data_IF_752686293174
#
_entry.id   IF_752686293174
#
_cell.length_a   1.000
_cell.length_b   1.000
_cell.length_c   1.000
_cell.angle_alpha   90.00
_cell.angle_beta   90.00
_cell.angle_gamma   90.00
#
_symmetry.space_group_name_H-M   'P 1'
#
loop_
_entity.id
_entity.type
_entity.pdbx_description
1 polymer ?
#
# COMPACT_ATOMS: atom_id res chain seq x y z
N UNK A 1 -1.45 -55.02 -59.55
CA UNK A 1 -2.28 -55.36 -58.06
C UNK A 1 -1.53 -54.38 -56.55
N UNK A 2 -2.51 -52.89 -56.63
CA UNK A 2 -2.42 -51.64 -56.15
C UNK A 2 -2.90 -52.01 -55.05
N UNK A 3 -1.46 -52.07 -53.81
CA UNK A 3 -2.00 -51.44 -52.33
C UNK A 3 -2.18 -50.28 -52.30
N UNK A 4 -3.44 -49.61 -51.57
CA UNK A 4 -3.72 -48.30 -51.30
C UNK A 4 -3.20 -48.08 -49.70
N UNK A 5 -2.42 -47.12 -49.37
CA UNK A 5 -2.30 -46.87 -48.16
C UNK A 5 -2.81 -46.03 -47.36
N UNK A 6 -3.86 -45.84 -47.03
CA UNK A 6 -4.28 -44.90 -45.95
C UNK A 6 -3.66 -44.01 -45.04
N UNK A 7 -3.39 -42.85 -45.26
CA UNK A 7 -2.91 -42.02 -44.15
C UNK A 7 -4.37 -41.00 -43.54
N UNK A 8 -3.99 -41.50 -42.03
CA UNK A 8 -5.36 -41.15 -41.06
C UNK A 8 -4.30 -39.75 -40.22
N UNK A 9 -4.42 -38.24 -40.95
CA UNK A 9 -4.68 -37.52 -40.15
C UNK A 9 -5.00 -37.57 -38.51
N UNK A 10 -4.06 -37.20 -37.50
CA UNK A 10 -4.34 -37.23 -36.40
C UNK A 10 -4.45 -35.55 -36.41
N UNK A 11 -6.22 -35.28 -35.98
CA UNK A 11 -6.34 -33.94 -35.34
C UNK A 11 -5.97 -33.91 -34.01
N UNK A 12 -4.41 -33.58 -33.75
CA UNK A 12 -4.08 -32.61 -32.21
C UNK A 12 -5.30 -31.83 -31.65
N UNK A 13 -6.39 -32.17 -30.84
CA UNK A 13 -6.94 -31.66 -30.17
C UNK A 13 -6.05 -30.66 -28.94
N UNK A 14 -5.76 -30.01 -29.52
CA UNK A 14 -5.15 -28.78 -28.40
C UNK A 14 -5.99 -28.94 -27.35
N UNK A 15 -6.40 -29.79 -25.89
CA UNK A 15 -7.52 -28.97 -24.95
C UNK A 15 -6.41 -27.92 -24.11
N UNK A 16 -6.90 -26.80 -24.28
CA UNK A 16 -6.70 -25.91 -23.39
C UNK A 16 -7.10 -25.98 -22.46
N UNK A 17 -6.36 -26.64 -20.69
CA UNK A 17 -6.85 -26.66 -19.87
C UNK A 17 -6.96 -24.80 -19.41
N UNK A 18 -8.14 -24.81 -19.53
CA UNK A 18 -8.93 -23.76 -18.30
C UNK A 18 -8.23 -24.01 -16.85
N UNK A 19 -7.58 -23.72 -16.38
CA UNK A 19 -6.96 -23.71 -15.38
C UNK A 19 -7.96 -22.38 -14.32
N UNK A 20 -9.32 -23.22 -14.49
CA UNK A 20 -10.12 -22.17 -13.21
C UNK A 20 -9.77 -22.32 -11.92
N UNK A 21 -9.13 -21.47 -11.34
CA UNK A 21 -8.51 -21.14 -10.52
C UNK A 21 -9.95 -21.07 -9.45
N UNK A 22 -9.70 -22.35 -8.16
CA UNK A 22 -10.64 -22.63 -7.51
C UNK A 22 -10.85 -20.65 -6.94
N UNK A 23 -11.86 -20.54 -6.65
CA UNK A 23 -12.04 -19.31 -5.34
C UNK A 23 -12.37 -19.62 -4.41
N UNK A 24 -11.22 -18.88 -3.68
CA UNK A 24 -10.86 -19.00 -2.40
C UNK A 24 -12.39 -18.97 -1.71
N UNK A 25 -12.66 -19.80 -0.81
CA UNK A 25 -14.02 -19.82 0.03
C UNK A 25 -13.84 -18.73 1.28
N UNK A 26 -12.50 -18.23 1.73
CA UNK A 26 -12.37 -16.79 2.35
C UNK A 26 -11.18 -15.96 1.82
N UNK A 27 -11.50 -14.99 0.94
CA UNK A 27 -11.00 -14.49 0.51
C UNK A 27 -10.30 -13.16 0.99
N UNK A 28 -11.08 -12.80 1.83
CA UNK A 28 -10.57 -11.73 3.02
C UNK A 28 -9.45 -12.25 3.87
N UNK A 29 -9.62 -13.47 4.81
CA UNK A 29 -8.49 -13.95 5.36
C UNK A 29 -7.34 -14.37 4.42
N UNK A 30 -7.30 -15.17 3.59
CA UNK A 30 -6.17 -15.01 2.88
C UNK A 30 -5.43 -13.90 2.27
N UNK A 31 -6.33 -12.82 1.72
CA UNK A 31 -5.82 -11.95 2.02
C UNK A 31 -5.18 -10.84 2.99
N UNK A 32 -5.44 -11.45 4.69
CA UNK A 32 -4.89 -10.76 5.58
C UNK A 32 -3.49 -11.44 5.78
N UNK A 33 -3.56 -13.26 5.51
CA UNK A 33 -2.93 -13.90 5.84
C UNK A 33 -1.56 -13.55 4.90
N UNK A 34 -1.94 -13.31 3.58
CA UNK A 34 -0.63 -13.02 2.50
C UNK A 34 -0.22 -11.96 2.30
N UNK A 35 -1.63 -10.33 2.84
CA UNK A 35 -0.47 -9.26 3.00
C UNK A 35 1.08 -9.15 3.52
N UNK A 36 2.00 -8.09 3.39
CA UNK A 36 3.25 -7.63 3.60
C UNK A 36 2.93 -6.16 3.54
N UNK A 37 3.91 -5.74 4.41
CA UNK A 37 4.80 -4.47 3.95
C UNK A 37 6.02 -4.55 3.03
N UNK A 38 5.87 -4.12 1.73
CA UNK A 38 6.58 -4.61 0.67
C UNK A 38 7.16 -3.15 0.72
N UNK A 39 8.53 -3.09 0.81
CA UNK A 39 9.51 -1.74 0.38
C UNK A 39 10.76 -1.96 -0.71
N UNK A 40 10.00 -2.13 -1.76
CA UNK A 40 10.66 -2.59 -3.14
C UNK A 40 9.53 -2.60 -4.18
N UNK A 41 9.48 -1.81 -5.22
CA UNK A 41 8.60 -1.38 -6.35
C UNK A 41 8.89 -1.56 -7.34
N UNK A 42 8.52 -1.98 -8.83
CA UNK A 42 8.57 -1.26 -9.74
C UNK A 42 8.49 0.09 -10.05
N UNK A 43 8.89 0.45 -11.29
CA UNK A 43 9.23 1.49 -11.41
C UNK A 43 7.88 2.36 -12.24
N UNK A 44 6.50 0.76 -12.20
CA UNK A 44 5.87 1.42 -13.20
C UNK A 44 4.34 1.82 -12.26
N UNK A 45 4.12 3.08 -12.73
CA UNK A 45 3.26 4.22 -12.11
C UNK A 45 1.79 2.97 -11.47
N UNK A 46 0.90 3.21 -10.62
CA UNK A 46 -0.30 3.13 -9.86
C UNK A 46 -1.21 3.95 -11.04
N UNK A 47 -2.37 3.41 -11.55
CA UNK A 47 -3.43 4.32 -11.64
C UNK A 47 -4.02 4.98 -10.96
N UNK A 48 -4.51 5.79 -11.12
CA UNK A 48 -5.30 6.83 -10.59
C UNK A 48 -6.87 5.85 -10.29
N UNK A 49 -7.19 5.18 -10.80
CA UNK A 49 -8.58 4.58 -10.54
C UNK A 49 -8.15 3.45 -9.64
N UNK A 50 -7.09 3.11 -9.27
CA UNK A 50 -6.92 1.88 -8.48
C UNK A 50 -6.50 2.81 -7.49
N UNK A 51 -5.80 3.61 -6.96
CA UNK A 51 -5.17 4.58 -5.86
C UNK A 51 -6.14 5.07 -5.34
N UNK A 52 -7.51 5.90 -5.67
CA UNK A 52 -8.61 6.24 -5.63
C UNK A 52 -9.41 4.97 -5.12
N UNK A 53 -9.53 3.68 -5.83
CA UNK A 53 -10.44 2.86 -5.56
C UNK A 53 -10.22 1.47 -3.74
N UNK A 54 -8.43 2.19 -3.74
CA UNK A 54 -8.08 1.92 -2.47
C UNK A 54 -8.44 2.89 -1.29
N UNK A 55 -8.51 3.92 -1.76
CA UNK A 55 -8.69 5.02 -0.70
C UNK A 55 -10.11 4.95 -0.01
N UNK A 56 -11.01 4.66 -1.12
CA UNK A 56 -12.61 4.59 -0.59
C UNK A 56 -13.00 3.07 0.15
N UNK A 57 -11.95 2.01 -0.48
CA UNK A 57 -12.18 0.86 0.73
C UNK A 57 -11.61 1.56 2.15
N UNK A 58 -10.60 2.38 2.22
CA UNK A 58 -10.02 2.97 3.81
C UNK A 58 -11.27 3.93 4.10
N UNK A 59 -12.15 4.59 3.57
CA UNK A 59 -12.69 5.41 3.96
C UNK A 59 -14.44 4.47 4.72
N UNK A 60 -14.37 3.32 3.98
CA UNK A 60 -15.29 2.88 4.59
C UNK A 60 -15.07 1.91 6.07
N UNK A 61 -13.51 2.61 6.48
CA UNK A 61 -13.40 1.98 7.77
C UNK A 61 -14.15 2.45 8.84
N UNK A 62 -14.95 1.35 9.66
CA UNK A 62 -15.57 1.96 11.16
C UNK A 62 -14.96 3.21 11.61
N UNK A 63 -15.49 4.06 12.14
CA UNK A 63 -15.44 4.92 12.46
C UNK A 63 -15.92 5.44 14.18
N UNK A 64 -15.56 6.39 15.21
CA UNK A 64 -16.55 6.56 16.57
C UNK A 64 -17.22 7.84 15.93
N UNK A 65 -18.25 7.27 15.92
CA UNK A 65 -20.11 7.92 15.54
C UNK A 65 -20.22 8.44 14.31
N UNK A 66 -19.58 7.64 13.64
CA UNK A 66 -18.84 8.09 12.15
C UNK A 66 -18.96 9.42 11.68
N UNK A 67 -17.98 10.02 12.50
CA UNK A 67 -17.70 11.61 12.55
C UNK A 67 -16.56 11.76 11.19
N UNK A 68 -15.83 10.60 11.02
CA UNK A 68 -15.08 10.60 9.73
C UNK A 68 -13.89 11.80 10.16
N UNK A 69 -13.63 11.75 10.95
CA UNK A 69 -12.22 12.80 11.59
C UNK A 69 -10.87 12.54 11.01
N UNK A 70 -10.77 12.07 9.34
CA UNK A 70 -9.64 11.96 8.59
C UNK A 70 -9.79 12.87 7.33
N UNK A 71 -8.83 13.06 7.02
CA UNK A 71 -8.52 13.59 5.36
C UNK A 71 -7.36 12.67 4.66
N UNK A 72 -7.46 12.18 3.88
CA UNK A 72 -7.06 11.71 2.93
C UNK A 72 -6.71 12.44 1.74
N UNK A 73 -4.77 12.55 0.81
CA UNK A 73 -4.50 12.61 -0.34
C UNK A 73 -3.74 11.51 -1.07
N UNK A 74 -3.97 11.90 -2.05
CA UNK A 74 -3.30 11.03 -3.37
C UNK A 74 -2.32 11.77 -3.54
N UNK A 75 -0.90 10.97 -3.81
CA UNK A 75 -0.27 11.94 -4.75
C UNK A 75 0.70 10.73 -5.46
N UNK A 76 0.53 11.17 -6.74
CA UNK A 76 1.12 10.09 -7.54
C UNK A 76 2.26 11.00 -8.62
N UNK A 77 2.69 12.05 -8.01
CA UNK A 77 4.08 13.11 -8.79
C UNK A 77 4.96 12.83 -7.99
N UNK A 78 5.64 12.82 -9.14
CA UNK A 78 7.06 11.78 -9.36
C UNK A 78 8.00 13.47 -8.99
N UNK A 79 7.48 14.53 -9.00
CA UNK A 79 8.14 15.34 -8.64
C UNK A 79 8.08 15.69 -7.27
N UNK A 80 7.24 16.14 -6.58
CA UNK A 80 6.51 15.71 -5.25
C UNK A 80 7.80 14.41 -4.64
N UNK A 81 7.81 13.54 -4.58
CA UNK A 81 8.06 12.77 -4.61
C UNK A 81 9.80 12.92 -4.28
N UNK A 82 10.25 13.65 -5.54
CA UNK A 82 11.95 13.82 -5.69
C UNK A 82 12.12 14.87 -4.49
N UNK A 83 11.02 15.89 -4.73
CA UNK A 83 11.83 17.40 -4.28
C UNK A 83 12.21 17.13 -2.44
N UNK A 84 10.93 15.82 -2.16
CA UNK A 84 10.29 15.59 -0.72
C UNK A 84 11.57 14.66 -0.11
N UNK A 85 12.01 13.95 -0.64
CA UNK A 85 13.07 13.16 -1.00
C UNK A 85 14.17 13.75 -0.99
N UNK A 86 14.84 14.66 -1.85
CA UNK A 86 15.63 15.64 -1.46
C UNK A 86 16.16 16.13 -0.11
N UNK A 87 14.84 16.80 0.09
CA UNK A 87 14.71 17.50 1.25
C UNK A 87 15.07 16.54 2.82
N UNK A 88 14.25 15.30 2.68
CA UNK A 88 15.06 14.19 3.67
C UNK A 88 16.15 13.89 3.83
N UNK A 89 17.03 13.88 1.98
CA UNK A 89 18.54 13.37 2.53
C UNK A 89 19.26 14.30 3.43
N UNK A 90 18.86 15.47 3.09
CA UNK A 90 19.30 16.84 3.76
C UNK A 90 19.61 16.72 5.09
N UNK A 91 18.01 16.87 5.79
CA UNK A 91 17.45 16.83 6.64
C UNK A 91 17.84 15.44 7.84
N UNK A 92 17.50 14.30 6.98
CA UNK A 92 17.43 13.00 8.03
C UNK A 92 18.91 12.16 7.27
N UNK A 93 19.42 12.70 6.98
CA UNK A 93 20.25 11.14 6.06
C UNK A 93 20.21 10.10 6.93
N UNK A 94 20.22 9.77 7.98
CA UNK A 94 20.44 8.82 8.58
C UNK A 94 18.82 7.88 8.49
N UNK A 95 17.98 8.83 7.68
CA UNK A 95 16.55 7.81 7.86
C UNK A 95 16.68 7.44 6.48
N UNK A 96 17.12 8.07 5.09
CA UNK A 96 17.38 8.29 4.12
C UNK A 96 18.72 6.98 3.14
N UNK A 97 18.22 5.58 3.19
CA UNK A 97 19.66 5.18 2.74
C UNK A 97 19.64 5.04 0.96
N UNK A 98 20.44 6.41 0.71
CA UNK A 98 20.25 6.61 -0.62
C UNK A 98 21.45 6.10 -1.22
N UNK A 99 22.57 5.61 -0.70
CA UNK A 99 23.57 4.26 -1.75
C UNK A 99 23.02 2.70 -1.65
N UNK A 100 21.68 2.91 -1.18
CA UNK A 100 21.03 1.56 -1.71
C UNK A 100 21.18 1.55 -2.92
N UNK A 101 21.44 0.34 -3.85
CA UNK A 101 21.33 0.09 -5.52
C UNK A 101 19.70 0.13 -6.00
N UNK A 102 19.74 0.96 -7.05
CA UNK A 102 17.91 1.24 -7.28
C UNK A 102 17.13 1.88 -6.22
N UNK A 103 17.70 3.11 -5.71
CA UNK A 103 17.27 3.99 -5.01
C UNK A 103 16.62 5.16 -5.63
N UNK A 104 15.11 5.30 -5.53
CA UNK A 104 14.88 6.10 -6.42
C UNK A 104 14.15 7.49 -5.28
N UNK A 105 13.67 6.95 -4.33
CA UNK A 105 12.99 7.81 -3.09
C UNK A 105 12.98 7.61 -2.15
N UNK A 106 12.51 8.74 -1.20
CA UNK A 106 13.23 7.95 0.35
C UNK A 106 11.01 7.06 1.35
N UNK A 107 10.30 6.98 0.30
CA UNK A 107 9.06 6.81 0.47
C UNK A 107 9.66 5.02 0.14
N UNK A 108 10.27 4.35 -0.18
CA UNK A 108 10.74 3.31 -0.07
C UNK A 108 10.64 2.89 -1.50
N UNK A 109 10.92 3.52 -2.43
CA UNK A 109 10.30 3.34 -3.89
C UNK A 109 9.22 3.69 -4.26
N UNK A 110 8.29 3.56 -3.16
CA UNK A 110 6.84 3.46 -4.08
C UNK A 110 7.13 4.49 -5.08
N UNK A 111 5.73 4.43 -5.96
CA UNK A 111 5.09 6.01 -7.25
C UNK A 111 4.32 6.19 -6.92
N UNK A 112 3.57 5.91 -5.76
CA UNK A 112 2.72 6.45 -5.28
C UNK A 112 2.55 6.49 -3.80
N UNK A 113 1.84 7.82 -3.28
CA UNK A 113 1.44 8.04 -1.52
C UNK A 113 0.02 8.34 -1.33
N UNK A 114 -0.53 7.56 -0.12
CA UNK A 114 -1.75 8.00 0.23
C UNK A 114 -1.27 8.41 1.71
N UNK A 115 -1.45 9.70 1.79
CA UNK A 115 -1.27 10.52 2.76
C UNK A 115 -2.30 10.50 4.21
N UNK A 116 -2.47 9.74 5.07
CA UNK A 116 -3.50 10.35 5.90
C UNK A 116 -3.52 11.18 6.63
N UNK A 117 -4.42 12.03 7.27
CA UNK A 117 -4.34 12.85 8.72
C UNK A 117 -5.67 12.84 9.62
N UNK A 118 -5.32 13.19 10.74
CA UNK A 118 -6.23 13.28 11.85
C UNK A 118 -5.91 14.15 12.76
N UNK A 119 -7.26 14.69 13.47
CA UNK A 119 -6.66 15.98 14.58
C UNK A 119 -6.05 14.79 15.95
N UNK A 120 -5.46 15.81 16.88
CA UNK A 120 -5.49 15.25 17.79
C UNK A 120 -6.38 14.72 18.79
N UNK A 121 -6.30 14.15 19.01
CA UNK A 121 -7.74 13.59 20.04
C UNK A 121 -7.22 13.31 21.29
N UNK A 122 -7.60 13.85 22.49
CA UNK A 122 -7.11 13.44 23.61
C UNK A 122 -7.29 12.02 24.17
N UNK A 123 -8.43 11.11 23.88
CA UNK A 123 -9.09 9.85 24.17
C UNK A 123 -8.51 8.31 22.84
N UNK A 124 -7.79 9.29 21.63
CA UNK A 124 -7.15 8.11 21.23
C UNK A 124 -7.50 7.91 20.06
N UNK A 125 -9.35 8.20 19.79
CA UNK A 125 -10.08 7.65 18.88
C UNK A 125 -9.92 7.73 17.62
N UNK A 126 -9.46 9.08 17.21
CA UNK A 126 -9.20 9.37 15.58
C UNK A 126 -7.75 8.85 15.20
N UNK A 127 -7.00 8.13 16.30
CA UNK A 127 -5.50 7.32 15.37
C UNK A 127 -6.14 5.52 15.27
N UNK A 128 -7.46 5.43 16.06
CA UNK A 128 -7.92 4.10 15.85
C UNK A 128 -8.43 4.19 15.03
N UNK A 129 -9.21 5.16 13.99
CA UNK A 129 -10.43 5.09 13.25
C UNK A 129 -8.99 4.92 12.23
N UNK A 130 -8.00 5.95 12.24
CA UNK A 130 -6.72 5.90 10.78
C UNK A 130 -6.30 4.77 10.51
N UNK A 131 -5.59 4.52 12.21
CA UNK A 131 -5.07 2.73 12.02
C UNK A 131 -6.21 1.54 11.19
N UNK A 132 -7.13 1.97 11.71
CA UNK A 132 -8.34 0.92 10.66
C UNK A 132 -8.63 0.98 9.49
N UNK A 133 -8.76 2.54 8.88
CA UNK A 133 -8.51 2.51 7.55
C UNK A 133 -7.58 2.61 6.83
N UNK A 134 -6.22 2.40 7.55
CA UNK A 134 -5.10 2.07 6.93
C UNK A 134 -4.68 0.50 6.47
N UNK A 135 -5.87 -0.15 7.65
CA UNK A 135 -5.76 -1.57 7.34
C UNK A 135 -6.61 -1.95 5.86
N UNK A 136 -7.82 -1.44 6.04
CA UNK A 136 -8.76 -1.46 4.80
C UNK A 136 -7.95 -1.51 3.70
N UNK A 137 -7.22 0.00 3.52
CA UNK A 137 -6.25 0.34 2.52
C UNK A 137 -5.32 -1.22 2.12
N UNK A 138 -4.63 -1.28 3.00
CA UNK A 138 -3.53 -2.59 2.69
C UNK A 138 -4.25 -3.40 2.25
N UNK A 139 -5.57 -4.36 2.86
CA UNK A 139 -6.28 -5.30 1.94
C UNK A 139 -6.78 -4.46 0.98
N UNK A 140 -7.05 -3.93 0.89
CA UNK A 140 -7.59 -3.50 -1.00
C UNK A 140 -6.63 -3.79 -1.43
N UNK A 141 -5.22 -2.70 -1.64
CA UNK A 141 -4.51 -2.84 -2.37
C UNK A 141 -3.42 -4.49 -2.72
N UNK A 142 -3.94 -5.11 -1.52
CA UNK A 142 -3.45 -6.57 -1.59
C UNK A 142 -4.27 -7.26 -2.72
N UNK A 143 -5.24 -7.59 -2.46
CA UNK A 143 -6.28 -7.39 -3.51
C UNK A 143 -6.45 -7.13 -5.00
N UNK A 144 -5.69 -6.44 -5.15
CA UNK A 144 -5.91 -5.52 -6.56
C UNK A 144 -4.34 -5.86 -7.00
N UNK A 145 -3.23 -6.65 -6.76
CA UNK A 145 -1.94 -7.26 -6.79
C UNK A 145 -0.91 -6.00 -7.21
N UNK A 146 -1.51 -5.04 -5.67
CA UNK A 146 -0.54 -4.13 -5.20
C UNK A 146 0.14 -3.94 -4.04
N UNK A 147 1.56 -3.94 -3.10
CA UNK A 147 2.39 -3.71 -2.65
C UNK A 147 1.80 -2.82 -1.98
N UNK A 148 1.68 -2.91 -0.38
CA UNK A 148 1.77 -1.28 0.75
C UNK A 148 2.90 -1.23 1.64
N UNK A 149 3.67 -0.28 2.10
CA UNK A 149 4.51 -0.41 3.34
C UNK A 149 3.76 1.31 3.91
N UNK A 150 3.25 1.14 5.48
CA UNK A 150 2.52 1.86 6.12
C UNK A 150 4.23 2.93 6.69
N UNK A 151 4.68 3.90 6.72
CA UNK A 151 5.27 4.76 6.94
C UNK A 151 5.07 5.87 8.03
N UNK A 152 5.62 5.51 9.09
CA UNK A 152 5.48 7.03 9.89
C UNK A 152 6.94 7.82 10.07
N UNK A 153 7.96 7.44 9.59
CA UNK A 153 9.24 8.77 9.65
C UNK A 153 9.31 9.82 8.64
N UNK A 154 8.47 9.35 7.37
CA UNK A 154 8.07 10.83 6.53
C UNK A 154 7.02 11.63 7.05
N UNK A 155 5.88 10.89 7.88
CA UNK A 155 5.08 11.91 8.63
C UNK A 155 5.69 12.72 9.64
N UNK A 156 6.44 12.01 10.20
CA UNK A 156 7.06 13.02 11.62
C UNK A 156 7.99 13.82 11.39
N UNK A 157 8.89 13.46 9.79
CA UNK A 157 9.59 14.46 9.11
C UNK A 157 8.97 15.74 8.77
N UNK A 158 7.72 15.59 8.15
CA UNK A 158 6.70 16.87 7.93
C UNK A 158 6.00 17.41 8.42
N UNK A 159 5.91 17.04 9.67
CA UNK A 159 5.28 17.32 10.96
C UNK A 159 5.92 18.49 12.13
N UNK A 160 7.29 18.41 11.85
CA UNK A 160 8.66 18.72 12.57
C UNK A 160 9.47 20.00 12.09
N UNK A 161 9.62 19.12 10.64
CA UNK A 161 10.42 19.77 10.27
C UNK A 161 10.16 21.53 8.85
N UNK A 162 10.61 22.62 9.60
CA UNK A 162 9.77 23.87 9.38
C UNK A 162 10.12 23.64 7.94
N UNK A 163 11.45 22.76 7.26
CA UNK A 163 11.87 23.43 6.22
C UNK A 163 10.84 22.60 4.83
N UNK A 164 10.11 21.59 5.53
CA UNK A 164 9.11 20.81 5.13
C UNK A 164 7.95 21.01 5.53
N UNK A 165 7.34 22.23 5.55
CA UNK A 165 6.57 22.77 5.96
C UNK A 165 5.41 23.29 4.43
N UNK A 166 6.52 23.98 3.26
CA UNK A 166 5.55 23.85 2.25
C UNK A 166 5.19 23.05 1.88
N UNK A 167 5.47 21.93 1.48
CA UNK A 167 4.93 20.60 1.04
C UNK A 167 4.08 19.76 1.81
N UNK A 168 3.92 20.28 3.38
CA UNK A 168 2.96 19.52 3.80
C UNK A 168 1.82 20.45 3.42
N UNK A 169 1.53 22.42 3.63
CA UNK A 169 1.03 22.67 3.09
C UNK A 169 0.11 22.68 1.94
N UNK A 170 1.04 22.24 0.52
CA UNK A 170 0.47 21.87 -0.09
C UNK A 170 -0.40 20.64 -0.60
N UNK A 171 -0.27 19.70 0.64
CA UNK A 171 -1.54 18.65 0.43
C UNK A 171 -2.88 19.14 1.14
N UNK A 172 -2.58 20.14 1.59
CA UNK A 172 -3.97 21.03 1.49
C UNK A 172 -4.97 20.60 2.63
N UNK A 173 -4.60 19.72 3.81
CA UNK A 173 -5.19 19.55 5.64
C UNK A 173 -6.12 20.48 6.06
N UNK A 174 -6.94 20.48 6.68
CA UNK A 174 -7.40 21.52 7.62
C UNK A 174 -7.07 21.72 8.54
N UNK A 175 -6.90 22.74 9.10
CA UNK A 175 -6.53 23.57 10.68
C UNK A 175 -6.45 22.74 11.39
N UNK A 176 -5.22 22.28 12.38
CA UNK A 176 -5.68 21.00 13.52
C UNK A 176 -4.81 19.82 13.43
N UNK A 177 -5.61 19.22 11.71
CA UNK A 177 -5.23 17.70 11.19
C UNK A 177 -3.57 17.61 10.81
N UNK A 178 -3.39 16.73 11.08
CA UNK A 178 -1.44 16.49 11.20
C UNK A 178 -1.63 14.84 10.65
N UNK A 179 -0.69 15.04 9.44
CA UNK A 179 -0.56 14.01 9.04
C UNK A 179 0.02 12.50 10.20
N UNK A 180 -0.48 11.60 9.87
CA UNK A 180 -0.07 10.69 10.79
C UNK A 180 0.82 9.66 10.40
N UNK A 181 0.22 9.15 9.31
CA UNK A 181 0.68 8.23 8.06
C UNK A 181 1.36 8.58 6.58
N UNK A 182 1.67 7.94 6.16
CA UNK A 182 1.81 7.68 4.75
C UNK A 182 1.94 6.39 3.97
N UNK A 183 1.13 6.08 3.12
CA UNK A 183 1.25 4.58 2.88
C UNK A 183 1.46 4.81 1.00
N UNK A 184 3.04 4.22 1.29
CA UNK A 184 3.63 3.38 0.05
C UNK A 184 2.22 2.95 -0.82
N UNK A 185 2.37 2.91 -2.26
CA UNK A 185 1.54 1.83 -3.18
C UNK A 185 2.68 1.86 -4.48
N UNK A 186 2.54 0.81 -5.03
CA UNK A 186 3.13 0.47 -5.98
C UNK A 186 3.23 -1.09 -6.33
N UNK A 187 3.56 -1.58 -7.61
CA UNK A 187 3.44 -3.00 -8.35
C UNK A 187 4.86 -3.46 -7.32
N UNK A 188 4.94 -4.59 -6.68
CA UNK A 188 5.59 -5.43 -5.78
C UNK A 188 6.71 -5.53 -6.78
N UNK A 189 8.08 -5.67 -5.99
CA UNK A 189 9.58 -6.15 -6.40
C UNK A 189 10.36 -6.83 -5.80
N UNK A 190 9.54 -7.05 -4.64
CA UNK A 190 9.90 -7.88 -3.71
C UNK A 190 8.45 -9.35 -3.34
N UNK A 191 8.84 -10.27 -2.87
CA UNK A 191 7.98 -10.87 -2.03
C UNK A 191 8.43 -11.27 -0.64
N UNK A 192 8.26 -10.20 0.65
CA UNK A 192 8.69 -10.47 1.63
C UNK A 192 7.82 -11.88 2.92
N UNK A 193 8.82 -12.71 3.36
CA UNK A 193 8.31 -14.03 4.08
C UNK A 193 7.73 -13.06 5.25
N UNK A 194 6.98 -13.96 5.76
CA UNK A 194 5.87 -13.65 6.97
C UNK A 194 6.61 -14.11 8.01
N UNK A 195 6.98 -12.33 8.56
CA UNK A 195 7.41 -12.75 10.48
C UNK A 195 6.56 -13.60 11.19
N UNK A 196 6.68 -14.33 12.35
CA UNK A 196 6.51 -15.28 12.87
C UNK A 196 5.42 -14.18 13.71
N UNK A 197 4.37 -14.74 14.19
CA UNK A 197 3.51 -14.13 15.01
C UNK A 197 3.12 -14.44 16.93
N UNK A 198 3.45 -13.78 17.74
CA UNK A 198 2.95 -14.56 18.99
C UNK A 198 1.98 -14.87 19.06
N UNK A 199 1.32 -15.90 18.98
CA UNK A 199 -0.07 -16.41 19.22
C UNK A 199 -0.28 -16.60 20.89
N UNK A 200 0.70 -16.74 21.32
CA UNK A 200 0.25 -16.73 22.79
C UNK A 200 -0.04 -15.48 23.74
N UNK A 201 0.13 -14.57 23.06
CA UNK A 201 -0.96 -13.57 23.30
C UNK A 201 -2.48 -13.34 23.28
N UNK A 202 -2.73 -14.34 22.51
CA UNK A 202 -4.59 -14.25 22.23
C UNK A 202 -4.82 -15.25 23.98
N UNK A 203 -5.72 -15.20 24.61
CA UNK A 203 -6.28 -15.80 25.87
C UNK A 203 -8.13 -15.97 25.37
N UNK A 204 -8.27 -16.97 26.06
CA UNK A 204 -9.80 -16.77 26.56
C UNK A 204 -10.11 -16.37 27.92
N UNK A 205 -11.09 -15.38 28.40
CA UNK A 205 -11.12 -15.37 29.35
C UNK A 205 -12.61 -16.15 30.09
N UNK A 206 -12.58 -17.17 30.90
CA UNK A 206 -13.20 -17.81 31.37
C UNK A 206 -14.20 -17.16 32.48
#
# INVERSE_FOLDING_TARGET
MTAMALMALALGCCQSENMCMKQSKTPVIDAIMARRSVRQYEATPVSRELLQKIAECGVNAPNAMNKQEWEVRIIDSEDYLNEVTELMKAEMPFFVNSDTPGFRNAFRNATALIAVACPDDPMGMTLINVGLMGENMCLAAQELGLGTCVMAAPSMFMNTCEKAKPYLDKLGFSEGYKLRYVLGVGYPAESPEAKPRDLGKIKFVD
#
